data_IF_805275208101
#
_entry.id   IF_805275208101
#
_cell.length_a   1.000
_cell.length_b   1.000
_cell.length_c   1.000
_cell.angle_alpha   90.00
_cell.angle_beta   90.00
_cell.angle_gamma   90.00
#
_symmetry.space_group_name_H-M   'P 1'
#
loop_
_entity.id
_entity.type
_entity.pdbx_description
1 polymer ?
#
# COMPACT_ATOMS: atom_id res chain seq x y z
N UNK A 1 35.42 11.58 18.12
CA UNK A 1 34.34 10.65 16.93
C UNK A 1 33.14 11.48 16.27
N UNK A 2 33.37 12.71 15.34
CA UNK A 2 32.68 13.08 14.49
C UNK A 2 32.16 12.71 13.73
N UNK A 3 30.74 12.47 14.08
CA UNK A 3 29.13 12.22 13.10
C UNK A 3 29.18 13.14 12.39
N UNK A 4 29.81 12.73 11.05
CA UNK A 4 29.08 12.85 9.58
C UNK A 4 27.56 12.82 9.34
N UNK A 5 27.05 13.58 9.44
CA UNK A 5 26.03 14.30 9.21
C UNK A 5 25.89 14.61 7.33
N UNK A 6 25.80 13.25 7.35
CA UNK A 6 25.59 12.98 5.73
C UNK A 6 23.41 13.67 5.30
N UNK A 7 23.74 14.65 4.95
CA UNK A 7 22.58 15.36 4.31
C UNK A 7 22.02 14.58 3.52
N UNK A 8 21.12 13.96 3.04
CA UNK A 8 20.42 13.05 2.40
C UNK A 8 20.06 14.10 1.39
N UNK A 9 20.63 14.11 -0.03
CA UNK A 9 19.73 15.04 -1.02
C UNK A 9 18.61 14.33 -1.36
N UNK A 10 18.01 15.54 -2.54
CA UNK A 10 16.59 15.32 -2.70
C UNK A 10 16.70 13.78 -3.35
N UNK A 11 15.57 12.66 -3.29
CA UNK A 11 15.73 11.21 -3.56
C UNK A 11 16.77 10.80 -2.96
N UNK A 12 16.78 10.60 -1.92
CA UNK A 12 17.55 9.49 -1.55
C UNK A 12 16.48 8.62 -0.11
N UNK A 13 17.24 7.47 0.00
CA UNK A 13 16.19 6.74 0.91
C UNK A 13 16.74 5.87 1.73
N UNK A 14 16.76 6.10 3.21
CA UNK A 14 17.81 5.11 3.98
C UNK A 14 16.67 4.18 4.68
N UNK A 15 16.42 2.88 5.02
CA UNK A 15 15.46 2.16 5.71
C UNK A 15 16.86 0.98 6.63
N UNK A 16 16.10 1.16 7.75
CA UNK A 16 17.03 -0.10 9.02
C UNK A 16 16.03 -1.17 9.30
N UNK A 17 16.04 -2.47 8.95
CA UNK A 17 15.53 -3.78 9.69
C UNK A 17 16.83 -4.65 9.87
N UNK A 18 16.28 -4.87 11.15
CA UNK A 18 17.24 -5.96 11.71
C UNK A 18 18.51 -5.86 11.88
N UNK A 19 19.39 -4.55 11.67
CA UNK A 19 20.75 -4.14 11.80
C UNK A 19 21.27 -4.22 10.56
N UNK A 20 20.66 -4.68 9.61
CA UNK A 20 20.98 -4.31 8.03
C UNK A 20 20.29 -3.20 8.01
N UNK A 21 20.42 -1.83 7.32
CA UNK A 21 20.82 -0.60 6.90
C UNK A 21 21.04 -0.45 5.09
N UNK A 22 19.39 -0.92 4.51
CA UNK A 22 19.72 -0.05 2.81
C UNK A 22 19.63 1.55 2.64
N UNK A 23 20.39 1.96 1.86
CA UNK A 23 20.04 3.03 1.92
C UNK A 23 20.31 3.31 0.03
N UNK A 24 19.77 4.27 -0.83
CA UNK A 24 19.72 4.49 -1.81
C UNK A 24 19.36 5.54 -2.51
N UNK A 25 19.37 5.91 -3.90
CA UNK A 25 19.11 6.92 -4.51
C UNK A 25 17.78 6.91 -5.49
N UNK A 26 16.33 7.18 -5.49
CA UNK A 26 15.75 6.74 -6.69
C UNK A 26 15.47 7.84 -7.29
N UNK A 27 15.30 7.20 -8.77
CA UNK A 27 15.45 7.69 -10.21
C UNK A 27 14.07 8.78 -10.03
N UNK A 28 14.58 10.12 -11.08
CA UNK A 28 13.39 10.82 -10.77
C UNK A 28 11.74 9.95 -11.64
N UNK A 29 12.10 8.81 -12.47
CA UNK A 29 10.89 8.23 -13.21
C UNK A 29 10.29 7.72 -11.54
N UNK A 30 10.84 7.29 -10.90
CA UNK A 30 10.77 5.68 -9.47
C UNK A 30 8.85 6.83 -8.97
N UNK A 31 8.47 7.91 -8.69
CA UNK A 31 7.24 8.24 -9.72
C UNK A 31 5.95 7.47 -10.19
N UNK A 32 6.02 8.31 -11.39
CA UNK A 32 6.31 7.62 -12.38
C UNK A 32 5.46 6.24 -12.63
N UNK A 33 6.22 5.47 -12.31
CA UNK A 33 6.25 3.96 -12.15
C UNK A 33 5.47 3.58 -11.33
N UNK A 34 5.42 4.05 -9.93
CA UNK A 34 4.94 3.69 -8.92
C UNK A 34 3.20 4.29 -8.62
N UNK A 35 2.89 5.33 -9.80
CA UNK A 35 1.67 5.25 -10.02
C UNK A 35 1.26 4.51 -11.01
N UNK A 36 1.84 4.21 -12.19
CA UNK A 36 1.24 3.27 -13.17
C UNK A 36 0.99 1.75 -12.10
N UNK A 37 1.66 1.41 -12.03
CA UNK A 37 1.77 0.04 -10.76
C UNK A 37 0.06 -0.02 -10.29
N UNK A 38 0.07 1.31 -9.47
CA UNK A 38 -0.92 1.58 -8.61
C UNK A 38 -2.33 1.69 -10.19
N UNK A 39 -2.47 2.65 -10.72
CA UNK A 39 -3.31 2.32 -11.95
C UNK A 39 -3.62 1.16 -12.08
N UNK A 40 -2.69 0.16 -13.00
CA UNK A 40 -2.57 -0.98 -13.61
C UNK A 40 -3.60 -1.83 -12.08
N UNK A 41 -3.17 -2.30 -11.55
CA UNK A 41 -3.52 -3.29 -10.28
C UNK A 41 -4.88 -2.28 -9.90
N UNK A 42 -4.96 -1.31 -9.44
CA UNK A 42 -6.60 -1.14 -9.51
C UNK A 42 -7.40 -1.19 -10.12
N UNK A 43 -7.00 -0.86 -12.02
CA UNK A 43 -8.00 -0.98 -12.89
C UNK A 43 -8.03 -2.50 -13.16
N UNK A 44 -7.38 -3.75 -12.89
CA UNK A 44 -7.51 -4.89 -12.48
C UNK A 44 -8.34 -5.42 -11.82
N UNK A 45 -8.78 -4.97 -10.54
CA UNK A 45 -9.41 -5.25 -9.56
C UNK A 45 -10.54 -4.25 -9.42
N UNK A 46 -10.42 -3.59 -10.02
CA UNK A 46 -11.36 -2.46 -10.36
C UNK A 46 -12.94 -3.51 -11.39
N UNK A 47 -11.96 -4.00 -12.68
CA UNK A 47 -12.33 -4.66 -13.78
C UNK A 47 -12.99 -5.93 -12.78
N UNK A 48 -12.15 -6.32 -12.40
CA UNK A 48 -12.34 -7.72 -11.78
C UNK A 48 -13.84 -8.28 -10.73
N UNK A 49 -13.99 -7.01 -10.13
CA UNK A 49 -15.31 -6.87 -9.29
C UNK A 49 -16.09 -6.77 -9.61
N UNK A 50 -16.33 -5.72 -10.83
CA UNK A 50 -17.18 -5.51 -11.95
C UNK A 50 -18.09 -6.36 -12.56
N UNK A 51 -17.07 -7.16 -12.99
CA UNK A 51 -17.35 -8.77 -13.46
C UNK A 51 -18.04 -9.48 -12.73
N UNK A 52 -18.07 -9.30 -11.65
CA UNK A 52 -18.38 -10.62 -10.60
C UNK A 52 -19.87 -9.61 -10.09
N UNK A 53 -20.17 -8.75 -9.74
CA UNK A 53 -20.82 -7.91 -9.55
C UNK A 53 -21.98 -7.99 -10.81
N UNK A 54 -21.72 -8.16 -11.71
CA UNK A 54 -22.54 -8.03 -12.89
C UNK A 54 -23.07 -9.20 -13.33
N UNK A 55 -22.27 -10.23 -13.29
CA UNK A 55 -22.42 -11.97 -13.94
C UNK A 55 -22.50 -12.54 -12.92
N UNK A 56 -23.12 -11.80 -11.89
CA UNK A 56 -22.92 -13.24 -10.47
C UNK A 56 -21.89 -13.94 -10.23
N UNK A 57 -21.13 -13.78 -8.90
CA UNK A 57 -20.13 -14.33 -8.22
C UNK A 57 -20.41 -15.40 -7.20
N UNK A 58 -20.29 -16.73 -7.39
CA UNK A 58 -20.04 -17.87 -6.17
C UNK A 58 -18.98 -18.26 -6.82
N UNK A 59 -18.19 -18.25 -4.88
CA UNK A 59 -17.27 -19.01 -4.74
C UNK A 59 -17.18 -20.14 -4.49
N UNK A 60 -18.25 -20.72 -4.45
CA UNK A 60 -18.54 -22.56 -3.98
C UNK A 60 -17.88 -23.56 -4.95
N UNK A 61 -18.00 -23.32 -6.21
CA UNK A 61 -17.62 -23.68 -7.03
C UNK A 61 -16.06 -24.31 -7.36
N UNK A 62 -15.52 -22.80 -7.36
CA UNK A 62 -14.00 -22.32 -6.87
C UNK A 62 -13.53 -22.74 -5.79
N UNK A 63 -13.94 -22.99 -4.78
CA UNK A 63 -13.45 -23.34 -3.83
C UNK A 63 -13.27 -24.74 -3.18
N UNK A 64 -14.62 -25.42 -3.68
CA UNK A 64 -14.70 -26.98 -4.09
C UNK A 64 -13.56 -27.27 -4.90
N UNK A 65 -13.20 -27.02 -5.98
CA UNK A 65 -12.26 -27.66 -6.77
C UNK A 65 -10.83 -27.11 -6.65
N UNK A 66 -10.85 -26.09 -5.77
CA UNK A 66 -9.10 -26.14 -4.56
C UNK A 66 -9.37 -27.20 -3.52
N UNK A 67 -10.27 -26.97 -3.50
CA UNK A 67 -10.12 -27.97 -2.05
C UNK A 67 -10.11 -29.96 -2.69
N UNK A 68 -10.36 -29.99 -3.75
CA UNK A 68 -10.33 -31.20 -4.24
C UNK A 68 -8.93 -31.42 -4.79
N UNK A 69 -8.19 -30.11 -4.95
CA UNK A 69 -6.63 -30.30 -5.46
C UNK A 69 -5.57 -31.04 -4.33
N UNK A 70 -4.64 -32.15 -5.02
CA UNK A 70 -4.14 -32.52 -4.23
C UNK A 70 -2.95 -31.62 -4.06
N UNK A 71 -1.84 -31.81 -2.62
CA UNK A 71 -1.08 -31.16 -2.32
C UNK A 71 -1.28 -29.28 -2.14
N UNK A 72 -2.11 -29.44 -2.41
CA UNK A 72 -2.76 -27.77 -1.83
C UNK A 72 -2.21 -27.99 -0.32
N UNK A 73 -1.80 -26.60 0.45
CA UNK A 73 -1.04 -26.26 1.53
C UNK A 73 -2.28 -26.05 2.45
N UNK A 74 -3.59 -25.16 1.44
CA UNK A 74 -5.10 -24.87 2.06
C UNK A 74 -5.85 -25.29 2.05
N UNK A 75 -5.63 -26.73 1.50
CA UNK A 75 -7.01 -27.77 1.24
C UNK A 75 -8.24 -27.93 1.89
N UNK A 76 -7.66 -28.38 3.40
CA UNK A 76 -8.42 -27.88 4.75
C UNK A 76 -9.12 -26.72 5.35
N UNK A 77 -8.70 -25.21 4.69
CA UNK A 77 -9.41 -23.98 4.76
C UNK A 77 -10.38 -23.90 4.09
N UNK A 78 -9.80 -24.28 2.20
CA UNK A 78 -11.34 -23.63 1.52
C UNK A 78 -11.82 -25.01 1.51
N UNK A 79 -11.80 -26.18 1.89
CA UNK A 79 -13.11 -27.13 2.50
C UNK A 79 -14.14 -26.62 3.15
N UNK A 80 -13.51 -26.23 4.16
CA UNK A 80 -14.04 -25.69 5.57
C UNK A 80 -15.01 -24.34 4.82
N UNK A 81 -14.12 -23.67 4.15
CA UNK A 81 -15.18 -22.29 4.02
C UNK A 81 -16.42 -22.65 3.02
N UNK A 82 -16.16 -23.63 1.75
CA UNK A 82 -17.18 -24.16 0.95
C UNK A 82 -17.94 -24.85 1.84
N UNK A 83 -17.91 -26.00 2.68
CA UNK A 83 -18.74 -26.30 3.40
C UNK A 83 -19.33 -25.90 4.80
N UNK A 84 -19.21 -24.19 5.08
CA UNK A 84 -19.62 -23.56 6.14
C UNK A 84 -20.51 -22.12 5.39
N UNK A 85 -21.77 -22.49 4.97
CA UNK A 85 -22.73 -21.95 4.50
C UNK A 85 -22.99 -20.20 4.40
N UNK A 86 -22.74 -20.01 5.93
CA UNK A 86 -22.92 -18.16 6.75
C UNK A 86 -21.72 -17.82 5.64
N UNK A 87 -20.48 -18.66 6.38
CA UNK A 87 -18.99 -17.71 5.99
C UNK A 87 -18.82 -17.84 4.56
N UNK A 88 -19.05 -18.50 3.46
CA UNK A 88 -19.34 -18.77 2.11
C UNK A 88 -20.33 -17.28 1.51
N UNK A 89 -21.25 -17.75 2.13
CA UNK A 89 -21.91 -16.05 1.44
C UNK A 89 -21.64 -14.77 2.01
N UNK A 90 -20.59 -15.09 2.99
CA UNK A 90 -20.05 -13.89 3.09
C UNK A 90 -18.58 -13.43 2.68
N UNK A 91 -17.86 -14.74 2.21
CA UNK A 91 -16.91 -14.53 1.12
C UNK A 91 -17.40 -14.18 0.01
N UNK A 92 -18.45 -14.63 -0.43
CA UNK A 92 -18.89 -13.98 -2.00
C UNK A 92 -19.50 -12.54 -2.00
N UNK A 93 -19.73 -12.23 -0.82
CA UNK A 93 -19.96 -10.43 -0.60
C UNK A 93 -18.11 -9.90 -0.62
N UNK A 94 -17.74 -10.50 0.46
CA UNK A 94 -16.52 -9.61 0.61
C UNK A 94 -15.59 -10.25 -0.56
N UNK A 95 -15.19 -11.05 -1.10
CA UNK A 95 -14.36 -10.90 -2.78
C UNK A 95 -15.17 -9.85 -3.73
N UNK A 96 -16.20 -9.84 -3.69
CA UNK A 96 -17.02 -8.98 -5.17
C UNK A 96 -16.74 -7.41 -4.83
N UNK A 97 -17.47 -7.33 -3.18
CA UNK A 97 -17.52 -5.81 -3.41
C UNK A 97 -16.08 -5.18 -2.99
N UNK A 98 -15.07 -6.47 -2.12
CA UNK A 98 -13.66 -6.31 -1.40
C UNK A 98 -12.86 -5.95 -3.24
N UNK A 99 -12.79 -6.24 -4.31
CA UNK A 99 -12.58 -5.74 -5.24
C UNK A 99 -12.86 -4.89 -5.86
N UNK A 100 -13.97 -4.45 -6.09
CA UNK A 100 -14.66 -3.27 -6.55
C UNK A 100 -14.00 -1.96 -5.40
N UNK A 101 -13.82 -2.01 -4.46
CA UNK A 101 -14.06 -1.25 -3.05
C UNK A 101 -11.95 -0.87 -3.37
N UNK A 102 -11.04 -2.05 -3.28
CA UNK A 102 -10.01 -2.10 -3.37
C UNK A 102 -9.51 -0.92 -5.08
N UNK A 103 -9.99 -1.91 -5.58
CA UNK A 103 -10.21 -1.39 -7.07
C UNK A 103 -10.28 0.05 -7.80
N UNK A 104 -11.10 0.70 -6.82
CA UNK A 104 -11.58 2.07 -6.78
C UNK A 104 -11.16 2.80 -5.94
N UNK A 105 -10.43 2.67 -4.66
CA UNK A 105 -9.52 3.49 -3.79
C UNK A 105 -8.06 3.18 -4.34
N UNK A 106 -7.89 2.31 -4.89
CA UNK A 106 -6.33 2.32 -5.97
C UNK A 106 -6.03 3.92 -6.86
N UNK A 107 -7.52 3.40 -7.97
CA UNK A 107 -7.54 4.43 -9.11
C UNK A 107 -7.89 5.38 -9.01
N UNK A 108 -8.81 6.04 -7.97
CA UNK A 108 -9.02 7.38 -7.45
C UNK A 108 -7.70 7.79 -6.70
N UNK A 109 -6.95 7.21 -6.01
CA UNK A 109 -5.87 7.57 -4.71
C UNK A 109 -6.45 7.54 -3.56
N UNK A 110 -7.56 7.26 -3.24
CA UNK A 110 -7.77 7.81 -1.94
C UNK A 110 -8.01 6.18 -0.96
N UNK A 111 -7.49 6.21 0.35
CA UNK A 111 -7.04 4.99 1.16
C UNK A 111 -6.64 4.39 0.47
N UNK A 112 -5.36 4.98 -0.35
CA UNK A 112 -4.73 3.47 -1.21
C UNK A 112 -4.20 3.06 -0.19
N UNK A 113 -3.35 2.95 1.04
CA UNK A 113 -2.36 1.68 2.05
C UNK A 113 -3.74 0.76 2.09
N UNK A 114 -5.17 0.97 2.78
CA UNK A 114 -5.72 0.01 2.92
C UNK A 114 -5.82 -0.70 2.10
N UNK A 115 -6.65 -0.08 1.05
CA UNK A 115 -6.97 -0.84 0.03
C UNK A 115 -5.62 -1.41 -0.53
N UNK A 116 -5.01 -1.68 -0.50
CA UNK A 116 -3.41 -1.77 -1.00
C UNK A 116 -3.20 -3.45 0.20
N UNK A 117 -3.33 -2.61 1.68
CA UNK A 117 -3.38 -3.44 2.44
C UNK A 117 -4.40 -4.89 2.25
N UNK A 118 -5.50 -4.48 2.37
CA UNK A 118 -6.22 -5.78 2.15
C UNK A 118 -6.41 -6.54 0.91
N UNK A 119 -5.69 -5.95 -0.82
CA UNK A 119 -5.78 -6.01 -1.72
C UNK A 119 -4.38 -7.45 -1.55
N UNK A 120 -3.30 -7.26 -1.07
CA UNK A 120 -2.23 -8.38 -0.57
C UNK A 120 -2.70 -9.54 -0.19
N UNK A 121 -3.21 -9.35 1.30
CA UNK A 121 -3.68 -10.79 1.63
C UNK A 121 -4.86 -11.39 0.32
N UNK A 122 -5.89 -11.01 -0.15
CA UNK A 122 -7.00 -11.54 -1.17
C UNK A 122 -5.91 -12.09 -2.22
N UNK A 123 -4.67 -11.90 -2.43
CA UNK A 123 -3.59 -11.96 -3.49
C UNK A 123 -2.82 -13.84 -3.14
N UNK A 124 -2.79 -13.01 -1.61
CA UNK A 124 -2.15 -14.77 -1.24
C UNK A 124 -2.92 -15.75 -1.36
N UNK A 125 -4.34 -15.16 -0.45
CA UNK A 125 -5.29 -16.45 -0.53
C UNK A 125 -5.34 -16.74 -2.08
N UNK A 126 -5.52 -15.90 -3.23
CA UNK A 126 -5.55 -16.55 -4.50
C UNK A 126 -4.62 -17.13 -4.69
N UNK A 127 -3.39 -17.04 -4.72
CA UNK A 127 -1.78 -17.98 -4.24
C UNK A 127 -1.89 -18.86 -4.43
N UNK A 128 -2.65 -19.39 -2.93
CA UNK A 128 -2.86 -20.75 -2.67
C UNK A 128 -4.24 -21.17 -3.34
N UNK A 129 -4.72 -20.37 -3.47
CA UNK A 129 -6.16 -21.42 -4.26
C UNK A 129 -5.83 -21.56 -6.01
N UNK A 130 -4.53 -21.08 -6.29
CA UNK A 130 -4.45 -21.51 -7.30
C UNK A 130 -2.32 -22.21 -7.70
N UNK A 131 -2.49 -23.00 -6.26
CA UNK A 131 -1.23 -23.73 -6.21
C UNK A 131 -0.93 -24.78 -6.68
N UNK A 132 -0.35 -24.36 -7.58
CA UNK A 132 0.32 -25.43 -8.67
C UNK A 132 1.96 -25.57 -8.91
N UNK A 133 2.49 -26.46 -8.21
CA UNK A 133 4.08 -26.48 -7.90
C UNK A 133 4.93 -27.40 -9.67
N UNK A 134 3.98 -27.62 -10.46
CA UNK A 134 3.96 -28.69 -11.71
C UNK A 134 4.49 -27.14 -12.68
N UNK A 135 3.84 -25.95 -12.57
CA UNK A 135 4.13 -24.60 -13.18
C UNK A 135 4.94 -23.67 -12.29
N UNK A 136 5.49 -23.81 -11.29
CA UNK A 136 6.14 -22.84 -10.91
C UNK A 136 5.51 -22.50 -9.31
N UNK A 137 6.36 -22.39 -8.49
CA UNK A 137 6.50 -21.71 -7.07
C UNK A 137 6.06 -19.87 -7.51
N UNK A 138 6.24 -19.60 -8.65
CA UNK A 138 5.62 -18.12 -8.33
C UNK A 138 4.82 -17.85 -9.58
N UNK A 139 3.24 -17.97 -9.22
CA UNK A 139 2.65 -17.30 -9.79
C UNK A 139 1.95 -16.11 -10.18
N UNK A 140 1.02 -15.14 -10.95
CA UNK A 140 0.69 -14.61 -11.21
C UNK A 140 0.17 -13.65 -9.84
N UNK A 141 -0.65 -14.23 -9.08
CA UNK A 141 -1.10 -13.74 -7.87
C UNK A 141 0.38 -13.58 -6.54
N UNK A 142 1.04 -13.83 -6.91
CA UNK A 142 2.57 -13.66 -5.72
C UNK A 142 2.74 -12.50 -6.44
N UNK A 143 2.56 -12.11 -7.50
CA UNK A 143 3.44 -10.85 -7.92
C UNK A 143 2.58 -9.52 -8.26
N UNK A 144 1.26 -9.94 -8.21
CA UNK A 144 0.19 -9.34 -7.72
C UNK A 144 0.23 -8.87 -6.46
N UNK A 145 0.33 -9.59 -5.31
CA UNK A 145 0.31 -9.46 -3.93
C UNK A 145 1.82 -7.99 -4.12
N UNK A 146 2.85 -9.11 -4.49
CA UNK A 146 3.94 -7.64 -4.38
C UNK A 146 3.61 -6.50 -5.06
N UNK A 147 3.39 -6.44 -5.90
CA UNK A 147 2.28 -4.95 -6.66
C UNK A 147 1.66 -4.23 -5.66
N UNK A 148 0.82 -5.03 -4.74
CA UNK A 148 0.26 -4.36 -3.47
C UNK A 148 0.78 -3.76 -1.97
N UNK A 149 2.10 -4.67 -1.93
CA UNK A 149 2.98 -4.17 -1.40
C UNK A 149 3.99 -3.10 -1.15
N UNK A 150 4.13 -3.34 -2.65
CA UNK A 150 4.90 -2.13 -3.22
C UNK A 150 4.05 -0.75 -3.42
N UNK A 151 3.02 -0.72 -3.38
CA UNK A 151 2.16 0.53 -3.65
C UNK A 151 2.03 1.16 -1.95
N UNK A 152 1.65 -0.02 -1.08
CA UNK A 152 1.59 0.27 0.15
C UNK A 152 2.92 0.93 0.65
N UNK A 153 3.62 0.36 0.15
CA UNK A 153 5.51 0.95 0.88
C UNK A 153 5.50 1.79 0.56
N UNK A 154 5.43 2.07 -0.91
CA UNK A 154 5.62 3.75 -1.51
C UNK A 154 4.57 4.93 -1.06
N UNK A 155 3.24 4.40 -0.36
CA UNK A 155 2.33 5.66 -0.47
C UNK A 155 2.34 6.59 -1.70
N UNK A 156 2.05 5.44 -2.75
CA UNK A 156 1.24 5.51 -3.95
C UNK A 156 0.19 6.64 -4.13
N UNK A 157 -0.56 6.74 -3.25
CA UNK A 157 -1.70 7.51 -2.60
C UNK A 157 -1.93 8.93 -2.97
N UNK A 158 -0.48 9.47 -2.43
CA UNK A 158 -0.05 10.88 -2.66
C UNK A 158 0.76 11.43 -3.84
N UNK A 159 0.51 10.45 -4.76
CA UNK A 159 1.14 10.62 -6.28
C UNK A 159 -0.19 11.16 -7.15
N UNK A 160 -0.70 11.94 -7.23
CA UNK A 160 -1.60 12.16 -8.11
C UNK A 160 -2.96 11.42 -7.96
N UNK A 161 -3.06 11.34 -6.44
CA UNK A 161 -4.73 10.56 -6.13
C UNK A 161 -5.33 11.88 -4.78
N UNK A 162 -6.29 11.60 -4.13
CA UNK A 162 -7.25 12.44 -3.46
C UNK A 162 -6.55 11.54 -1.22
N UNK A 163 -5.41 11.20 -1.49
CA UNK A 163 -4.87 11.17 -0.38
C UNK A 163 -4.09 12.63 -0.42
N UNK A 164 -3.89 13.10 -1.59
CA UNK A 164 -2.84 14.15 -1.22
C UNK A 164 -3.93 15.55 -0.60
N UNK A 165 -5.03 15.57 -1.15
CA UNK A 165 -5.72 16.48 -1.21
C UNK A 165 -6.38 16.26 0.57
N UNK A 166 -6.15 14.90 1.07
CA UNK A 166 -6.98 15.06 2.44
C UNK A 166 -5.63 15.25 3.59
N UNK A 167 -4.92 15.25 3.02
CA UNK A 167 -3.61 15.73 4.01
C UNK A 167 -3.54 17.74 3.86
N UNK A 168 -4.02 17.96 3.05
CA UNK A 168 -3.52 19.37 2.88
C UNK A 168 -4.82 20.10 3.35
N UNK A 169 -5.77 19.13 3.53
CA UNK A 169 -7.55 19.82 3.87
C UNK A 169 -7.31 20.24 5.28
N UNK A 170 -7.71 21.48 5.63
CA UNK A 170 -7.57 22.45 6.63
C UNK A 170 -9.07 22.80 7.36
N UNK A 171 -9.30 22.22 8.36
CA UNK A 171 -10.10 22.09 9.27
C UNK A 171 -10.22 22.72 10.41
N UNK A 172 -11.06 23.86 10.43
CA UNK A 172 -10.79 25.08 11.45
C UNK A 172 -9.70 25.88 11.69
N UNK A 173 -8.95 26.25 10.70
CA UNK A 173 -7.80 26.58 10.74
C UNK A 173 -6.14 25.56 11.12
N UNK A 174 -6.44 24.60 11.43
CA UNK A 174 -5.76 23.27 11.48
C UNK A 174 -5.87 22.35 10.26
N UNK A 175 -4.81 21.63 10.10
CA UNK A 175 -4.32 20.79 9.18
C UNK A 175 -5.64 19.74 9.96
N UNK A 176 -6.33 18.45 8.83
CA UNK A 176 -6.82 17.64 9.21
C UNK A 176 -6.26 16.56 9.83
N UNK A 177 -5.18 15.94 9.57
CA UNK A 177 -3.99 15.34 9.88
C UNK A 177 -3.54 15.49 11.42
N UNK A 178 -3.56 17.20 12.22
CA UNK A 178 -3.05 17.70 13.44
C UNK A 178 -4.07 17.65 13.89
N UNK A 179 -5.22 17.60 13.54
CA UNK A 179 -6.45 16.89 14.61
C UNK A 179 -6.98 15.30 14.78
N UNK A 180 -6.80 14.94 13.49
CA UNK A 180 -6.87 13.69 13.85
C UNK A 180 -5.61 12.72 13.41
N UNK A 181 -4.67 12.23 14.87
CA UNK A 181 -3.39 12.04 14.19
C UNK A 181 -3.47 10.24 13.29
N UNK A 182 -4.33 9.96 14.05
CA UNK A 182 -4.43 8.53 13.56
C UNK A 182 -4.41 8.37 12.04
N UNK A 183 -5.52 8.78 11.44
CA UNK A 183 -5.61 9.29 9.76
C UNK A 183 -4.17 9.19 9.31
N UNK A 184 -3.07 9.87 10.00
CA UNK A 184 -2.23 9.78 9.32
C UNK A 184 -0.88 8.82 8.99
N UNK A 185 -1.27 7.52 9.89
CA UNK A 185 -1.17 6.31 9.25
C UNK A 185 -1.91 5.85 8.28
N UNK A 186 -3.29 5.70 8.25
CA UNK A 186 -4.14 5.24 6.82
C UNK A 186 -3.89 6.39 5.47
N UNK A 187 -3.15 7.24 5.48
CA UNK A 187 -3.21 7.99 4.24
C UNK A 187 -1.46 8.24 4.17
N UNK A 188 -0.46 7.66 5.13
CA UNK A 188 1.01 7.44 4.63
C UNK A 188 2.14 8.39 5.19
N UNK A 189 1.41 9.06 6.47
CA UNK A 189 2.77 10.07 7.28
C UNK A 189 3.33 9.00 8.39
N UNK A 190 3.73 7.99 7.92
CA UNK A 190 4.76 6.85 8.62
C UNK A 190 6.26 7.44 8.56
N UNK A 191 6.13 8.01 9.69
CA UNK A 191 7.82 8.44 9.88
C UNK A 191 8.75 9.56 9.48
N UNK A 192 8.06 10.28 8.51
CA UNK A 192 8.90 11.23 8.01
C UNK A 192 8.33 12.88 9.39
N UNK A 193 9.70 12.90 10.06
CA UNK A 193 9.88 14.01 11.18
C UNK A 193 8.62 14.70 10.93
N UNK A 194 8.25 14.82 12.75
CA UNK A 194 7.56 16.07 13.13
C UNK A 194 7.90 17.00 11.90
N UNK A 195 7.46 17.93 11.84
CA UNK A 195 7.86 19.40 11.79
C UNK A 195 7.92 20.00 13.30
N UNK A 196 8.92 21.06 13.11
CA UNK A 196 8.50 21.06 14.64
C UNK A 196 7.30 22.32 14.51
N UNK A 197 6.31 22.52 15.34
CA UNK A 197 5.36 23.02 15.64
C UNK A 197 5.50 24.82 14.67
N UNK A 198 5.23 25.44 14.13
CA UNK A 198 5.12 26.24 13.12
C UNK A 198 5.15 27.40 14.43
N UNK A 199 6.12 27.90 14.73
CA UNK A 199 6.07 28.78 16.69
C UNK A 199 7.24 29.45 16.78
N UNK A 200 8.59 28.22 16.53
CA UNK A 200 9.56 28.99 16.88
C UNK A 200 10.24 29.88 15.69
N UNK A 201 10.57 31.29 16.34
CA UNK A 201 11.29 32.12 15.10
C UNK A 201 12.77 31.26 14.76
N UNK A 202 12.84 31.21 14.11
CA UNK A 202 14.25 31.15 12.96
C UNK A 202 15.39 32.26 13.40
N UNK A 203 16.12 31.85 14.44
CA UNK A 203 16.80 33.08 14.84
C UNK A 203 18.09 33.39 13.30
N UNK A 204 18.31 34.45 12.69
CA UNK A 204 19.13 34.56 12.10
C UNK A 204 20.18 34.92 12.19
N UNK A 205 21.33 33.19 11.99
CA UNK A 205 23.09 33.27 12.37
C UNK A 205 23.12 34.57 11.40
N UNK A 206 23.55 35.89 12.65
CA UNK A 206 24.41 36.73 12.11
C UNK A 206 25.98 36.33 11.73
N UNK A 207 25.93 36.54 10.42
CA UNK A 207 27.09 36.80 10.13
C UNK A 207 28.10 37.87 10.81
N UNK A 208 29.00 37.29 11.49
CA UNK A 208 30.00 37.83 12.35
C UNK A 208 31.36 37.84 10.82
N UNK A 209 30.98 38.75 10.37
CA UNK A 209 32.66 38.93 9.66
C UNK A 209 33.29 40.48 10.08
N UNK A 210 33.84 40.20 10.50
CA UNK A 210 35.39 41.32 11.02
C UNK A 210 36.31 41.40 11.56
N UNK A 211 37.33 40.13 11.38
CA UNK A 211 38.68 40.19 11.44
C UNK A 211 39.65 40.43 10.76
N UNK A 212 40.06 41.66 10.76
CA UNK A 212 41.13 42.66 10.54
C UNK A 212 42.34 41.97 11.05
N UNK A 213 42.83 41.78 9.83
CA UNK A 213 44.64 41.23 9.61
C UNK A 213 45.22 43.03 10.03
N UNK A 214 46.20 42.30 11.16
CA UNK A 214 47.84 43.33 10.49
C UNK A 214 48.47 42.57 9.05
#
# INVERSE_FOLDING_TARGET
>A
MSTKNTRNGPNTFESSLGGLTVSGKAHSLSAWFVLALRLVIGFAFLYSGAQKVLGGFAAGGYLNSVAAANGNPLEGMFAWVAATPWFLDFVNVAVTYGEVAIGLGLVVGFLTRPAAFFGAPLMLLFYFGNWDLAHGVINSDFMYMLVFLSVAAFGAGRILGLDAYVESYEVGGEQLLERYPRLGYLLGRGGAGSRPPSGVPVRPVAAGLTGRLP
#
